data_IF_512196881742
#
_entry.id   IF_512196881742
#
_cell.length_a   1.000
_cell.length_b   1.000
_cell.length_c   1.000
_cell.angle_alpha   90.00
_cell.angle_beta   90.00
_cell.angle_gamma   90.00
#
_symmetry.space_group_name_H-M   'P 1'
#
loop_
_entity.id
_entity.type
_entity.pdbx_description
1 polymer ?
#
# COMPACT_ATOMS: atom_id res chain seq x y z
N UNK A 1 3.09 -0.08 -15.61
CA UNK A 1 1.89 0.21 -14.04
C UNK A 1 1.94 -0.78 -13.24
N UNK A 2 1.92 -0.40 -11.77
CA UNK A 2 1.78 -1.77 -11.13
C UNK A 2 -0.15 -2.31 -11.69
N UNK A 3 -1.10 -1.67 -11.65
CA UNK A 3 -2.42 -1.90 -12.26
C UNK A 3 -2.50 -3.12 -13.05
N UNK A 4 -1.50 -2.67 -14.59
CA UNK A 4 -1.39 -3.55 -15.67
C UNK A 4 -0.44 -4.95 -14.97
N UNK A 5 0.22 -4.70 -14.21
CA UNK A 5 1.18 -5.96 -13.88
C UNK A 5 0.18 -6.91 -13.11
N UNK A 6 -0.71 -6.22 -12.06
CA UNK A 6 -1.23 -6.86 -11.20
C UNK A 6 -2.80 -7.42 -12.18
N UNK A 7 -3.33 -6.78 -12.86
CA UNK A 7 -4.17 -7.25 -13.73
C UNK A 7 -3.53 -8.91 -14.30
N UNK A 8 -2.39 -8.65 -14.80
CA UNK A 8 -1.98 -9.79 -15.41
C UNK A 8 -1.97 -10.95 -15.03
N UNK A 9 -1.03 -10.84 -13.66
CA UNK A 9 -1.35 -11.82 -12.37
C UNK A 9 -2.56 -12.30 -11.63
N UNK A 10 -2.79 -11.16 -11.39
CA UNK A 10 -4.41 -11.58 -10.17
C UNK A 10 -5.57 -11.47 -11.12
N UNK A 11 -5.52 -10.99 -12.15
CA UNK A 11 -6.86 -11.16 -12.85
C UNK A 11 -7.76 -9.33 -13.07
N UNK A 12 -8.47 -8.87 -13.99
CA UNK A 12 -8.64 -8.07 -13.91
C UNK A 12 -9.65 -7.79 -13.01
N UNK A 13 -10.21 -8.84 -12.59
CA UNK A 13 -11.59 -8.02 -11.72
C UNK A 13 -11.22 -7.58 -10.40
N UNK A 14 -9.83 -8.45 -10.13
CA UNK A 14 -9.34 -8.03 -8.71
C UNK A 14 -8.97 -6.59 -8.65
N UNK A 15 -7.96 -6.13 -10.03
CA UNK A 15 -7.84 -4.62 -9.79
C UNK A 15 -8.37 -3.67 -10.25
N UNK A 16 -10.35 -3.64 -10.25
CA UNK A 16 -11.11 -2.68 -10.80
C UNK A 16 -10.73 -1.85 -10.09
N UNK A 17 -10.64 -1.73 -8.49
CA UNK A 17 -11.41 -1.24 -7.97
C UNK A 17 -10.43 -0.67 -6.99
N UNK A 18 -9.20 -0.59 -7.39
CA UNK A 18 -7.53 0.08 -6.96
C UNK A 18 -7.39 1.36 -7.38
N UNK A 19 -6.20 1.90 -6.39
CA UNK A 19 -6.07 2.99 -6.55
C UNK A 19 -4.59 2.83 -6.47
N UNK A 20 -3.97 4.38 -7.26
CA UNK A 20 -2.77 3.57 -7.60
C UNK A 20 -2.04 4.83 -6.41
N UNK A 21 -1.01 3.74 -5.84
CA UNK A 21 0.15 4.51 -4.43
C UNK A 21 1.35 5.06 -5.11
N UNK A 22 1.57 6.31 -4.68
CA UNK A 22 2.73 6.50 -5.20
C UNK A 22 3.36 8.16 -4.50
N UNK A 23 4.33 7.82 -3.24
CA UNK A 23 4.88 8.65 -2.60
C UNK A 23 6.41 8.82 -2.50
N UNK A 24 7.05 9.72 -1.90
CA UNK A 24 9.03 9.58 -1.48
C UNK A 24 8.74 10.29 0.13
N UNK A 25 8.87 9.58 0.47
CA UNK A 25 9.06 9.85 2.49
C UNK A 25 10.21 10.48 2.68
N UNK A 26 10.56 12.10 2.64
CA UNK A 26 11.34 12.88 2.74
C UNK A 26 12.11 12.64 4.08
N UNK A 27 11.80 12.06 5.12
CA UNK A 27 12.03 11.85 6.88
C UNK A 27 12.99 10.58 6.15
N UNK A 28 12.31 9.21 5.70
CA UNK A 28 13.51 7.97 4.98
C UNK A 28 14.27 8.05 4.14
N UNK A 29 13.76 8.41 3.15
CA UNK A 29 14.55 8.50 1.83
C UNK A 29 14.11 7.91 1.11
N UNK A 30 12.67 6.49 1.52
CA UNK A 30 11.79 5.68 0.95
C UNK A 30 11.32 5.92 -0.14
N UNK A 31 11.06 5.51 -1.09
CA UNK A 31 9.70 5.56 -2.52
C UNK A 31 9.00 4.49 -2.00
N UNK A 32 7.66 4.87 -1.55
CA UNK A 32 6.97 3.52 -1.82
C UNK A 32 5.80 4.05 -2.96
N UNK A 33 5.81 2.91 -3.87
CA UNK A 33 4.60 2.85 -4.99
C UNK A 33 4.23 1.76 -5.37
N UNK A 34 2.65 1.89 -5.95
CA UNK A 34 2.15 0.24 -5.77
C UNK A 34 0.64 0.89 -5.98
N UNK A 35 -0.28 -0.46 -5.87
CA UNK A 35 -1.89 -0.31 -6.00
C UNK A 35 -2.43 -0.75 -5.04
N UNK A 36 -2.98 0.16 -3.89
CA UNK A 36 -4.32 -0.80 -3.39
C UNK A 36 -5.76 -0.87 -3.59
N UNK A 37 -6.38 -1.65 -3.04
CA UNK A 37 -7.74 -1.38 -3.35
C UNK A 37 -8.72 -0.19 -2.36
N UNK A 38 -9.29 0.46 -3.12
CA UNK A 38 -10.26 1.54 -2.19
C UNK A 38 -11.40 0.35 -1.50
N UNK A 39 -11.82 1.79 -0.22
CA UNK A 39 -12.77 1.06 0.31
C UNK A 39 -13.93 0.65 -0.08
N UNK A 40 -14.27 0.50 -1.31
CA UNK A 40 -15.54 0.03 -2.22
C UNK A 40 -15.30 -1.37 -2.57
N UNK A 41 -13.81 -1.68 -2.44
CA UNK A 41 -13.61 -3.23 -3.22
C UNK A 41 -12.90 -4.01 -2.22
N UNK A 42 -12.13 -4.75 -2.71
CA UNK A 42 -11.72 -6.15 -2.11
C UNK A 42 -11.47 -7.52 -2.13
N UNK A 43 -11.06 -8.22 -1.22
CA UNK A 43 -11.02 -10.06 -1.19
C UNK A 43 -11.99 -10.50 0.02
N UNK A 44 -12.42 -11.39 0.05
CA UNK A 44 -13.04 -12.19 0.83
C UNK A 44 -11.61 -13.09 1.53
N UNK A 45 -10.51 -13.10 0.95
CA UNK A 45 -9.68 -13.55 2.20
C UNK A 45 -8.45 -12.42 1.43
N UNK A 46 -7.23 -13.00 2.48
CA UNK A 46 -6.00 -12.22 2.69
C UNK A 46 -5.09 -13.14 1.84
N UNK A 47 -5.48 -12.82 0.44
CA UNK A 47 -4.49 -14.00 -0.84
C UNK A 47 -3.90 -12.65 -1.80
N UNK A 48 -3.83 -11.44 -1.85
CA UNK A 48 -4.23 -10.69 -2.93
C UNK A 48 -2.68 -9.47 -1.65
N UNK A 49 -2.74 -9.80 -1.05
CA UNK A 49 -1.12 -8.65 -0.64
C UNK A 49 0.59 -8.95 -0.44
N UNK A 50 0.83 -8.49 -1.91
CA UNK A 50 2.23 -8.85 -2.10
C UNK A 50 3.34 -7.25 -2.09
N UNK A 51 3.73 -7.68 -1.27
CA UNK A 51 5.11 -6.89 -0.65
C UNK A 51 6.40 -7.28 -1.54
N UNK A 52 6.82 -5.60 -1.74
CA UNK A 52 8.53 -5.64 -2.71
C UNK A 52 9.25 -5.11 -1.67
N UNK A 53 10.68 -5.31 -2.15
CA UNK A 53 11.53 -4.26 -1.68
C UNK A 53 12.65 -4.43 -2.51
N UNK A 54 13.05 -2.91 -2.83
CA UNK A 54 14.29 -3.22 -4.14
C UNK A 54 13.88 -3.98 -5.54
N UNK A 55 12.75 -4.66 -6.14
CA UNK A 55 11.88 -5.43 -7.02
C UNK A 55 12.16 -6.78 -6.55
N UNK A 56 12.45 -7.25 -4.90
CA UNK A 56 12.76 -8.04 -4.62
C UNK A 56 11.05 -8.71 -3.73
N UNK A 57 10.53 -9.87 -4.07
CA UNK A 57 8.89 -10.04 -3.19
C UNK A 57 9.80 -10.69 -1.64
N UNK A 58 9.10 -9.75 -0.84
CA UNK A 58 9.04 -9.99 0.37
C UNK A 58 7.57 -10.63 1.15
N UNK A 59 8.37 -11.55 2.59
CA UNK A 59 6.57 -11.46 3.17
C UNK A 59 6.43 -10.07 3.93
N UNK A 60 5.14 -9.78 3.94
CA UNK A 60 4.25 -9.18 4.50
C UNK A 60 5.14 -8.53 5.59
N UNK A 61 5.60 -7.03 5.93
CA UNK A 61 6.48 -6.44 6.95
C UNK A 61 5.33 -6.71 7.82
N UNK A 62 5.02 -7.30 8.80
CA UNK A 62 3.98 -7.08 10.20
C UNK A 62 3.44 -6.24 10.54
N UNK A 63 4.29 -4.90 10.86
CA UNK A 63 3.79 -3.75 11.18
C UNK A 63 2.89 -3.16 10.13
N UNK A 64 3.59 -2.69 9.09
CA UNK A 64 3.18 -2.35 8.15
C UNK A 64 1.83 -2.76 7.50
N UNK A 65 2.02 -4.28 7.09
CA UNK A 65 0.49 -5.03 6.43
C UNK A 65 -0.58 -4.54 7.70
N UNK A 66 -0.50 -4.42 8.85
CA UNK A 66 -1.52 -4.63 10.55
C UNK A 66 -1.84 -3.45 9.95
N UNK A 67 -0.83 -2.01 9.81
CA UNK A 67 -1.43 -0.88 9.57
C UNK A 67 -2.44 -0.60 8.73
N UNK A 68 -2.17 -1.65 7.16
CA UNK A 68 -2.96 -1.24 6.10
C UNK A 68 -4.30 -1.54 6.72
N UNK A 69 -4.23 -3.44 6.92
CA UNK A 69 -5.77 -3.72 7.58
C UNK A 69 -6.33 -3.37 8.31
N UNK A 70 -5.97 -2.63 9.11
CA UNK A 70 -6.33 -2.40 10.63
C UNK A 70 -6.73 -0.65 10.23
N UNK A 71 -6.19 0.26 9.22
CA UNK A 71 -6.68 1.06 8.33
C UNK A 71 -8.29 1.11 7.18
N UNK A 72 -7.96 0.18 6.21
CA UNK A 72 -9.08 -0.62 5.61
C UNK A 72 -10.03 -1.29 6.48
N UNK A 73 -9.78 -1.74 7.29
CA UNK A 73 -11.09 -2.47 8.02
C UNK A 73 -12.34 -1.19 8.51
N UNK A 74 -11.54 0.19 8.93
CA UNK A 74 -11.99 1.19 9.31
C UNK A 74 -13.35 2.06 8.07
N UNK A 75 -12.95 1.62 7.03
CA UNK A 75 -13.94 1.87 5.98
C UNK A 75 -14.51 0.62 5.28
N UNK A 76 -13.59 -0.76 5.56
CA UNK A 76 -14.77 -1.34 5.20
C UNK A 76 -14.20 -3.04 5.82
N UNK A 77 -15.05 -3.47 6.73
CA UNK A 77 -14.42 -4.29 7.78
C UNK A 77 -15.45 -5.92 6.72
N UNK A 78 -15.56 -5.65 6.32
CA UNK A 78 -16.07 -7.47 5.69
C UNK A 78 -15.03 -7.89 4.93
N UNK A 79 -14.30 -7.16 3.98
CA UNK A 79 -13.05 -7.87 3.05
C UNK A 79 -11.60 -7.04 3.29
N UNK A 80 -10.85 -8.19 2.84
CA UNK A 80 -9.36 -7.41 3.14
C UNK A 80 -9.23 -7.12 1.90
N UNK A 81 -8.22 -6.04 1.78
CA UNK A 81 -7.48 -5.08 0.62
C UNK A 81 -6.67 -5.86 -0.29
N UNK A 82 -6.42 -5.97 -0.93
CA UNK A 82 -5.49 -5.95 -2.60
C UNK A 82 -4.62 -5.10 -2.16
N UNK A 83 -3.58 -5.64 -1.89
CA UNK A 83 -2.08 -4.32 -2.39
C UNK A 83 -1.37 -5.09 -2.66
N UNK A 84 -0.50 -4.08 -3.81
CA UNK A 84 0.55 -4.37 -4.19
C UNK A 84 1.59 -3.52 -3.81
N UNK A 85 2.65 -3.50 -2.86
CA UNK A 85 3.33 -2.26 -2.93
C UNK A 85 4.80 -2.72 -2.70
N UNK A 86 5.70 -1.39 -3.40
CA UNK A 86 6.98 -1.41 -3.48
C UNK A 86 7.66 -0.64 -2.73
N UNK A 87 8.90 -1.23 -2.01
CA UNK A 87 9.79 -0.38 -1.64
C UNK A 87 11.31 -0.07 -1.79
N UNK A 88 11.37 1.24 -2.45
CA UNK A 88 12.27 1.91 -2.98
C UNK A 88 13.58 2.45 -1.88
N UNK A 89 14.54 1.90 -1.34
CA UNK A 89 15.44 2.36 -0.98
C UNK A 89 17.10 2.84 -1.48
N UNK A 90 17.67 3.66 -1.19
CA UNK A 90 19.15 3.37 -1.21
C UNK A 90 19.90 1.79 -0.67
N UNK A 91 20.59 1.14 -1.25
CA UNK A 91 21.01 -0.25 -0.79
C UNK A 91 22.16 0.24 0.92
N UNK A 92 22.59 1.56 0.92
CA UNK A 92 23.05 1.56 2.77
C UNK A 92 21.58 1.61 3.35
N UNK A 93 20.44 1.48 2.94
CA UNK A 93 19.48 2.01 4.02
C UNK A 93 18.69 0.35 4.16
N UNK A 94 18.91 -0.86 3.32
CA UNK A 94 18.21 -1.98 3.54
C UNK A 94 19.13 -3.02 4.09
N UNK A 95 18.70 -3.78 5.44
CA UNK A 95 19.79 -4.68 5.82
C UNK A 95 19.08 -6.04 4.96
N UNK A 96 19.27 -6.58 4.16
CA UNK A 96 18.58 -7.78 3.38
C UNK A 96 18.95 -8.89 3.91
N UNK A 97 20.13 -9.22 4.83
CA UNK A 97 20.64 -9.81 5.64
C UNK A 97 20.42 -10.96 7.14
N UNK A 98 18.99 -10.55 7.13
CA UNK A 98 18.82 -10.61 8.76
C UNK A 98 18.41 -11.96 8.96
N UNK A 99 18.08 -12.93 8.17
CA UNK A 99 17.51 -14.31 7.43
C UNK A 99 17.77 -15.26 7.11
N UNK A 100 18.24 -16.78 7.19
CA UNK A 100 18.23 -17.65 5.93
C UNK A 100 17.49 -17.76 5.35
N UNK A 101 16.08 -17.70 5.18
CA UNK A 101 15.08 -17.49 4.20
C UNK A 101 14.92 -15.86 3.18
N UNK A 102 15.93 -15.17 3.41
CA UNK A 102 15.83 -14.08 2.43
C UNK A 102 14.77 -13.13 2.77
N UNK A 103 13.15 -13.90 3.01
CA UNK A 103 12.02 -12.85 2.83
C UNK A 103 11.63 -11.99 4.18
N UNK A 104 12.62 -11.81 5.18
CA UNK A 104 12.68 -10.78 6.37
C UNK A 104 13.71 -9.80 6.35
N UNK A 105 12.73 -8.81 5.97
CA UNK A 105 13.60 -7.08 5.82
C UNK A 105 13.40 -6.48 6.82
N UNK A 106 14.44 -5.58 7.47
CA UNK A 106 13.95 -4.81 8.05
C UNK A 106 14.32 -3.15 7.38
N UNK A 107 12.83 -2.56 7.79
CA UNK A 107 12.85 -1.01 7.14
C UNK A 107 13.86 0.15 8.17
N UNK A 108 14.55 0.68 7.26
CA UNK A 108 15.28 1.59 8.24
C UNK A 108 14.15 2.79 8.37
N UNK A 109 13.69 3.29 9.61
CA UNK A 109 13.22 4.40 9.94
C UNK A 109 11.27 4.08 9.90
N UNK A 110 11.57 2.73 9.88
CA UNK A 110 9.38 2.24 10.02
C UNK A 110 8.45 3.20 10.71
N UNK A 111 8.62 3.51 11.89
CA UNK A 111 7.78 3.92 12.49
C UNK A 111 7.60 5.47 11.52
N UNK A 112 8.41 6.48 11.00
CA UNK A 112 8.14 7.92 9.72
C UNK A 112 7.32 6.98 8.40
N UNK A 113 7.95 5.95 8.32
CA UNK A 113 7.25 4.89 6.89
C UNK A 113 5.62 4.64 7.79
N UNK A 114 5.46 4.43 8.55
CA UNK A 114 3.90 4.07 9.07
C UNK A 114 3.27 5.25 9.30
N UNK A 115 3.61 6.06 9.84
CA UNK A 115 2.99 7.71 9.44
C UNK A 115 3.04 8.07 8.20
N UNK A 116 3.84 8.16 7.37
CA UNK A 116 3.43 8.62 6.46
C UNK A 116 2.23 7.95 5.48
N UNK A 117 2.54 6.21 5.32
CA UNK A 117 1.53 5.33 4.67
C UNK A 117 0.04 5.59 5.19
N UNK A 118 0.16 5.63 6.62
CA UNK A 118 -0.92 6.06 6.87
C UNK A 118 -1.88 7.02 6.70
N UNK A 119 -1.42 8.34 6.60
CA UNK A 119 -1.62 9.24 5.84
C UNK A 119 -2.24 8.98 4.57
N UNK A 120 -1.28 8.68 3.65
CA UNK A 120 -1.56 8.79 2.52
C UNK A 120 -3.02 7.41 2.20
N UNK A 121 -3.24 6.20 2.99
CA UNK A 121 -3.99 5.34 3.23
C UNK A 121 -5.37 6.12 3.51
N UNK A 122 -5.19 7.18 4.46
CA UNK A 122 -6.43 7.50 5.02
C UNK A 122 -6.97 8.53 4.16
N UNK A 123 -6.39 9.15 3.27
CA UNK A 123 -6.56 10.16 2.00
C UNK A 123 -7.51 8.90 0.97
N UNK A 124 -7.20 7.70 0.67
CA UNK A 124 -7.22 7.12 -0.30
C UNK A 124 -9.13 6.73 -0.46
N UNK A 125 -9.06 6.17 1.39
CA UNK A 125 -10.09 5.96 1.88
C UNK A 125 -11.09 6.24 2.47
N UNK A 126 -10.44 7.73 2.92
CA UNK A 126 -11.56 8.53 3.58
C UNK A 126 -12.35 9.11 2.52
N UNK A 127 -13.16 10.08 2.68
CA UNK A 127 -14.29 10.70 1.61
C UNK A 127 -13.91 11.52 0.61
N UNK A 128 -13.56 11.34 -0.16
CA UNK A 128 -12.94 11.72 -1.20
C UNK A 128 -13.84 13.48 -1.00
N UNK A 129 -12.96 14.31 -0.55
CA UNK A 129 -13.27 15.53 -0.49
C UNK A 129 -13.28 16.22 -2.03
N UNK A 130 -14.94 16.59 -2.18
CA UNK A 130 -15.46 17.08 -3.22
C UNK A 130 -15.15 18.32 -2.39
N UNK A 131 -14.19 19.41 -2.62
CA UNK A 131 -13.89 20.51 -2.98
C UNK A 131 -15.31 21.55 -3.01
N UNK A 132 -15.65 22.58 -2.13
CA UNK A 132 -16.60 22.82 -2.00
C UNK A 132 -17.38 23.01 -3.49
N UNK A 133 -18.66 22.00 -3.87
CA UNK A 133 -18.83 22.24 -5.17
C UNK A 133 -19.77 23.26 -5.77
N UNK A 134 -19.32 24.75 -6.13
CA UNK A 134 -19.96 25.39 -6.47
C UNK A 134 -21.60 25.52 -6.83
N UNK A 135 -22.18 26.48 -5.60
CA UNK A 135 -23.12 26.70 -5.79
C UNK A 135 -23.36 27.80 -6.89
N UNK A 136 -24.44 26.85 -7.73
CA UNK A 136 -24.70 27.36 -9.14
C UNK A 136 -26.00 28.53 -8.64
N UNK A 137 -25.54 29.72 -8.59
CA UNK A 137 -27.03 30.74 -8.10
C UNK A 137 -27.62 30.48 -8.98
N UNK A 138 -28.58 30.54 -8.81
CA UNK A 138 -29.54 30.66 -10.32
C UNK A 138 -30.07 32.37 -10.39
#
# INVERSE_FOLDING_TARGET
GWRLAAAAVLGDAVVADVADVGFQSESTGWTIDGVISTSVGGRRQRDAQLFFVNKRPIDPPKRIAKLINDTFHQYNSRMWPVVILSFTAGQSLVDVNVTPDKRTVFLHGEEALLADLQQGLTQIYGPADKGPGVALAD
#
